data_IF_426530648271
#
_entry.id   IF_426530648271
#
_cell.length_a   1.000
_cell.length_b   1.000
_cell.length_c   1.000
_cell.angle_alpha   90.00
_cell.angle_beta   90.00
_cell.angle_gamma   90.00
#
_symmetry.space_group_name_H-M   'P 1'
#
loop_
_entity.id
_entity.type
_entity.pdbx_description
1 polymer ?
#
# COMPACT_ATOMS: atom_id res chain seq x y z
N UNK A 1 10.70 -44.00 -19.95
CA UNK A 1 9.44 -43.70 -18.76
C UNK A 1 10.73 -42.26 -18.53
N UNK A 2 9.76 -41.37 -19.04
CA UNK A 2 10.54 -39.73 -18.94
C UNK A 2 10.28 -39.30 -17.90
N UNK A 3 11.72 -38.90 -16.93
CA UNK A 3 11.63 -38.20 -15.41
C UNK A 3 10.77 -36.96 -16.15
N UNK A 4 9.54 -36.48 -15.75
CA UNK A 4 9.25 -35.15 -15.59
C UNK A 4 10.05 -33.91 -15.07
N UNK A 5 10.77 -33.23 -15.34
CA UNK A 5 11.00 -32.28 -14.45
C UNK A 5 10.65 -31.55 -13.03
N UNK A 6 10.78 -31.70 -11.98
CA UNK A 6 10.29 -31.21 -10.83
C UNK A 6 10.04 -29.35 -11.15
N UNK A 7 9.21 -29.34 -11.50
CA UNK A 7 8.74 -27.61 -11.21
C UNK A 7 8.21 -26.88 -10.15
N UNK A 8 8.24 -27.61 -9.17
CA UNK A 8 7.92 -27.42 -7.91
C UNK A 8 8.55 -26.85 -6.58
N UNK A 9 9.55 -26.26 -7.28
CA UNK A 9 10.58 -25.46 -6.62
C UNK A 9 10.51 -23.88 -6.83
N UNK A 10 9.54 -23.24 -7.89
CA UNK A 10 9.76 -22.39 -8.60
C UNK A 10 8.93 -21.75 -8.24
N UNK A 11 7.99 -21.11 -7.18
CA UNK A 11 6.79 -20.67 -7.57
C UNK A 11 6.67 -19.94 -6.22
N UNK A 12 6.81 -20.01 -4.87
CA UNK A 12 7.06 -18.92 -4.41
C UNK A 12 8.21 -17.57 -3.77
N UNK A 13 8.70 -17.82 -5.48
CA UNK A 13 9.94 -16.07 -6.10
C UNK A 13 8.60 -15.35 -6.46
N UNK A 14 7.34 -15.48 -6.67
CA UNK A 14 6.56 -14.79 -7.25
C UNK A 14 6.22 -13.21 -7.24
N UNK A 15 6.55 -13.02 -5.35
CA UNK A 15 6.14 -11.84 -4.75
C UNK A 15 6.76 -11.77 -3.41
N UNK A 16 7.64 -13.15 -3.02
CA UNK A 16 8.42 -12.94 -1.57
C UNK A 16 10.02 -12.70 -2.13
N UNK A 17 10.44 -12.34 -1.06
CA UNK A 17 12.28 -12.49 -0.80
C UNK A 17 11.85 -14.30 -0.30
N UNK A 18 12.56 -14.63 -1.09
CA UNK A 18 13.28 -16.37 -1.03
C UNK A 18 13.38 -16.87 0.33
N UNK A 19 12.60 -18.00 1.19
CA UNK A 19 12.84 -19.04 2.08
C UNK A 19 12.93 -18.12 3.55
N UNK A 20 11.79 -18.27 4.47
CA UNK A 20 11.41 -19.40 5.59
C UNK A 20 10.58 -19.74 6.06
N UNK A 21 10.57 -20.61 6.82
CA UNK A 21 10.47 -21.66 7.54
C UNK A 21 8.75 -21.82 8.47
N UNK A 22 7.66 -22.40 8.18
CA UNK A 22 5.98 -22.54 8.55
C UNK A 22 6.03 -22.80 9.70
N UNK A 23 5.57 -22.05 10.64
CA UNK A 23 5.35 -22.55 11.88
C UNK A 23 3.65 -22.37 12.26
N UNK A 24 2.29 -22.70 12.36
CA UNK A 24 0.87 -21.96 12.63
C UNK A 24 0.86 -21.77 13.89
N UNK A 25 0.30 -20.98 14.26
CA UNK A 25 -0.34 -20.61 15.47
C UNK A 25 -2.27 -19.54 15.47
N UNK A 26 -3.44 -20.19 15.89
CA UNK A 26 -4.25 -19.41 15.51
C UNK A 26 -4.65 -18.49 16.43
N UNK A 27 -5.19 -17.53 15.95
CA UNK A 27 -5.93 -16.06 16.44
C UNK A 27 -6.98 -15.81 17.48
N UNK A 28 -7.46 -15.27 18.67
CA UNK A 28 -8.32 -14.83 19.12
C UNK A 28 -8.06 -13.48 20.21
N UNK A 29 -8.72 -12.54 20.12
CA UNK A 29 -10.57 -11.95 20.37
C UNK A 29 -9.82 -10.81 20.10
N UNK A 30 -10.62 -10.04 19.43
CA UNK A 30 -10.73 -7.98 19.49
C UNK A 30 -11.68 -8.04 20.06
N UNK A 31 -12.17 -7.48 21.35
CA UNK A 31 -13.44 -6.28 21.85
C UNK A 31 -13.29 -4.92 21.87
N UNK A 32 -13.62 -4.30 21.73
CA UNK A 32 -13.64 -2.72 21.56
C UNK A 32 -15.35 -2.48 22.20
N UNK A 33 -15.10 -1.72 23.11
CA UNK A 33 -16.30 -0.78 24.24
C UNK A 33 -16.63 0.38 23.08
N UNK A 34 -17.76 0.85 22.85
CA UNK A 34 -18.48 2.11 22.71
C UNK A 34 -18.40 2.99 23.40
N UNK A 35 -18.21 4.26 23.45
CA UNK A 35 -18.77 5.88 24.25
C UNK A 35 -19.98 6.14 23.90
N UNK A 36 -21.01 6.44 24.49
CA UNK A 36 -22.10 6.98 25.01
C UNK A 36 -22.35 8.34 23.84
N UNK A 37 -22.96 8.83 22.91
CA UNK A 37 -23.09 10.16 22.75
C UNK A 37 -24.31 11.05 23.43
N UNK A 38 -23.66 12.14 23.67
CA UNK A 38 -24.57 12.91 25.06
C UNK A 38 -24.96 13.37 24.21
N UNK A 39 -26.42 14.22 24.10
CA UNK A 39 -27.26 15.12 23.75
C UNK A 39 -27.46 16.61 23.98
N UNK A 40 -27.67 17.38 22.89
CA UNK A 40 -27.18 18.43 22.94
C UNK A 40 -28.77 18.97 22.16
N UNK A 41 -29.58 19.91 23.24
CA UNK A 41 -30.47 20.41 22.49
C UNK A 41 -30.44 21.56 22.10
N UNK A 42 -29.96 22.47 21.78
CA UNK A 42 -30.09 23.90 21.30
C UNK A 42 -31.02 24.17 20.51
N UNK A 43 -31.82 25.22 21.59
CA UNK A 43 -33.09 26.05 20.95
C UNK A 43 -33.58 27.23 20.33
N UNK A 44 -33.72 26.80 19.15
CA UNK A 44 -34.26 27.56 17.61
C UNK A 44 -34.75 28.91 18.54
N UNK A 45 -34.33 30.10 18.68
CA UNK A 45 -34.78 31.34 17.96
C UNK A 45 -34.45 32.55 17.35
N UNK A 46 -35.47 32.98 16.19
CA UNK A 46 -34.81 34.20 15.51
C UNK A 46 -33.98 33.63 14.90
N UNK A 47 -34.06 34.34 13.52
CA UNK A 47 -33.65 34.92 12.16
C UNK A 47 -33.15 34.45 10.88
N UNK A 48 -34.45 34.26 9.82
CA UNK A 48 -34.49 34.13 8.96
C UNK A 48 -33.83 35.16 7.98
N UNK A 49 -32.93 34.65 7.33
CA UNK A 49 -32.19 35.99 6.43
C UNK A 49 -30.82 36.02 7.00
N UNK A 50 -29.84 35.07 6.62
CA UNK A 50 -28.24 35.07 7.18
C UNK A 50 -27.33 34.26 7.07
N UNK A 51 -27.77 32.82 6.87
CA UNK A 51 -26.76 31.92 6.96
C UNK A 51 -27.03 31.03 5.88
N UNK A 52 -26.42 32.04 4.61
CA UNK A 52 -26.60 30.66 3.43
C UNK A 52 -24.62 30.61 3.57
N UNK A 53 -24.10 31.15 4.09
CA UNK A 53 -22.54 31.90 3.51
C UNK A 53 -21.06 31.13 4.66
N UNK A 54 -21.60 29.90 5.38
CA UNK A 54 -20.52 28.43 6.22
C UNK A 54 -20.80 27.10 5.95
N UNK A 55 -21.81 26.99 5.15
CA UNK A 55 -21.96 25.44 4.74
C UNK A 55 -20.33 25.15 3.43
N UNK A 56 -19.51 25.30 3.92
CA UNK A 56 -18.13 24.85 3.18
C UNK A 56 -18.12 23.20 3.61
N UNK A 57 -18.94 22.27 2.77
CA UNK A 57 -19.33 21.44 2.43
C UNK A 57 -17.68 20.84 3.06
N UNK A 58 -17.70 20.20 3.93
CA UNK A 58 -16.47 19.13 4.39
C UNK A 58 -16.55 18.15 2.94
N UNK A 59 -16.31 18.37 1.85
CA UNK A 59 -15.51 17.36 0.74
C UNK A 59 -14.85 16.46 1.01
N UNK A 60 -15.36 15.19 1.40
CA UNK A 60 -14.66 14.28 1.73
C UNK A 60 -14.10 14.04 0.15
N UNK A 61 -12.75 13.85 0.04
CA UNK A 61 -12.03 13.84 -1.02
C UNK A 61 -11.59 12.06 -1.19
N UNK A 62 -12.20 11.83 -1.99
CA UNK A 62 -11.52 10.02 -2.40
C UNK A 62 -10.92 10.54 -4.06
N UNK A 63 -9.34 10.35 -3.82
CA UNK A 63 -9.00 9.63 -5.21
C UNK A 63 -8.71 8.39 -5.32
N UNK A 64 -9.22 8.21 -6.93
CA UNK A 64 -8.46 6.56 -7.04
C UNK A 64 -7.50 7.13 -8.25
N UNK A 65 -7.14 5.90 -8.61
CA UNK A 65 -6.33 5.94 -9.72
C UNK A 65 -6.18 4.05 -9.90
N UNK A 66 -6.30 4.12 -11.24
CA UNK A 66 -5.97 2.69 -11.39
C UNK A 66 -4.90 2.33 -12.61
N UNK A 67 -4.17 1.42 -12.38
CA UNK A 67 -2.90 0.54 -13.11
C UNK A 67 -3.25 -0.45 -13.55
N UNK A 68 -2.92 -0.60 -14.99
CA UNK A 68 -3.01 -2.06 -15.54
C UNK A 68 -1.59 -3.00 -15.20
N UNK A 69 -1.68 -4.04 -14.76
CA UNK A 69 -0.47 -5.02 -14.47
C UNK A 69 -0.36 -5.50 -15.52
N UNK A 70 1.05 -5.50 -16.12
CA UNK A 70 0.89 -6.52 -17.13
C UNK A 70 2.70 -7.13 -17.21
N UNK A 71 2.40 -8.21 -18.77
CA UNK A 71 4.04 -8.52 -18.70
C UNK A 71 4.45 -8.01 -19.96
N UNK A 72 5.68 -8.31 -21.07
CA UNK A 72 5.41 -7.94 -21.94
C UNK A 72 4.51 -9.15 -23.01
N UNK A 73 4.18 -10.10 -22.73
CA UNK A 73 3.25 -10.71 -23.35
C UNK A 73 1.54 -10.91 -23.04
N UNK A 74 1.15 -10.40 -22.32
CA UNK A 74 -0.30 -10.28 -21.67
C UNK A 74 -0.20 -9.48 -20.41
N UNK A 75 -1.70 -8.84 -20.22
CA UNK A 75 -2.09 -8.33 -19.09
C UNK A 75 -2.59 -9.18 -17.95
N UNK A 76 -2.59 -8.86 -16.75
CA UNK A 76 -2.43 -10.18 -15.97
C UNK A 76 -4.16 -9.35 -14.96
N UNK A 77 -4.13 -8.03 -15.05
CA UNK A 77 -5.21 -7.67 -14.30
C UNK A 77 -4.95 -6.17 -14.00
N UNK A 78 -5.91 -5.99 -12.75
CA UNK A 78 -5.76 -4.12 -12.51
C UNK A 78 -5.78 -4.37 -11.34
N UNK A 79 -4.49 -2.67 -10.86
CA UNK A 79 -4.09 -2.26 -9.65
C UNK A 79 -5.01 -1.38 -9.26
N UNK A 80 -5.77 -1.49 -8.39
CA UNK A 80 -6.81 0.14 -7.75
C UNK A 80 -5.88 -0.03 -6.46
N UNK A 81 -5.49 2.42 -6.74
CA UNK A 81 -4.86 2.87 -5.56
C UNK A 81 -5.75 3.66 -5.18
N UNK A 82 -6.22 4.24 -4.14
CA UNK A 82 -7.27 5.02 -3.47
C UNK A 82 -6.67 5.64 -2.22
N UNK A 83 -6.59 6.69 -2.32
CA UNK A 83 -6.47 8.17 -1.28
C UNK A 83 -7.92 8.58 -1.01
N UNK A 84 -7.85 8.23 0.29
CA UNK A 84 -9.80 8.88 1.28
C UNK A 84 -8.91 10.22 2.23
N UNK A 85 -9.13 10.85 2.81
CA UNK A 85 -9.38 11.31 3.72
C UNK A 85 -10.61 11.64 4.54
N UNK A 86 -10.13 11.40 5.60
CA UNK A 86 -11.28 10.99 6.80
C UNK A 86 -11.69 12.41 7.49
N UNK A 87 -12.76 13.03 7.35
CA UNK A 87 -13.35 14.08 7.63
C UNK A 87 -12.67 14.46 9.36
N UNK A 88 -12.88 13.54 10.03
CA UNK A 88 -13.01 13.81 11.76
C UNK A 88 -11.79 13.92 12.17
N UNK A 89 -11.10 12.81 11.80
CA UNK A 89 -9.81 12.53 12.19
C UNK A 89 -8.54 13.07 11.47
N UNK A 90 -8.73 13.35 10.12
CA UNK A 90 -7.98 14.33 9.25
C UNK A 90 -7.18 12.85 9.10
N UNK A 91 -7.22 11.74 9.55
CA UNK A 91 -6.25 10.70 8.70
C UNK A 91 -6.42 10.55 7.34
N UNK A 92 -5.44 10.40 6.61
CA UNK A 92 -5.35 9.91 5.78
C UNK A 92 -4.83 8.81 5.20
N UNK A 93 -5.69 7.82 4.43
CA UNK A 93 -5.51 6.31 4.27
C UNK A 93 -5.48 5.95 2.98
N UNK A 94 -3.87 5.63 2.68
CA UNK A 94 -3.77 4.67 1.38
C UNK A 94 -4.19 3.70 1.06
N UNK A 95 -4.45 3.19 -0.01
CA UNK A 95 -4.64 1.89 -0.25
C UNK A 95 -4.41 1.63 -1.80
N UNK A 96 -3.59 0.30 -1.36
CA UNK A 96 -3.25 -0.17 -2.82
C UNK A 96 -3.87 -1.71 -2.93
N UNK A 97 -4.67 -2.03 -3.65
CA UNK A 97 -5.07 -3.26 -3.54
C UNK A 97 -5.51 -4.35 -5.16
N UNK A 98 -4.79 -5.07 -5.36
CA UNK A 98 -5.49 -5.76 -6.43
C UNK A 98 -5.72 -7.73 -6.24
N UNK A 99 -6.60 -8.07 -7.35
CA UNK A 99 -6.60 -9.76 -7.43
C UNK A 99 -6.97 -10.12 -8.38
N UNK A 100 -5.56 -10.63 -8.83
CA UNK A 100 -5.90 -11.20 -10.20
C UNK A 100 -5.05 -12.70 -10.59
N UNK A 101 -5.63 -13.23 -11.68
CA UNK A 101 -4.71 -15.05 -11.88
C UNK A 101 -3.55 -14.82 -12.74
N UNK A 102 -2.35 -15.83 -12.08
CA UNK A 102 -1.55 -16.11 -13.19
C UNK A 102 -1.14 -17.43 -13.12
N UNK A 103 -1.59 -17.67 -14.49
CA UNK A 103 -2.17 -18.88 -15.08
C UNK A 103 -3.56 -19.16 -14.29
N UNK A 104 -4.44 -20.75 -15.25
CA UNK A 104 -5.17 -20.64 -14.89
C UNK A 104 -5.19 -21.58 -13.23
N UNK A 105 -4.12 -21.28 -12.25
CA UNK A 105 -3.79 -21.79 -11.04
C UNK A 105 -3.76 -21.45 -9.79
N UNK A 106 -3.20 -19.91 -10.23
CA UNK A 106 -2.49 -19.36 -9.25
C UNK A 106 -3.98 -17.92 -9.30
N UNK A 107 -4.49 -17.80 -7.96
CA UNK A 107 -4.83 -16.56 -7.43
C UNK A 107 -3.84 -15.42 -6.55
N UNK A 108 -3.24 -14.40 -6.87
CA UNK A 108 -2.66 -14.21 -6.26
C UNK A 108 -3.52 -12.53 -5.36
N UNK A 109 -3.77 -12.51 -4.55
CA UNK A 109 -4.22 -11.18 -3.68
C UNK A 109 -2.96 -10.58 -2.71
N UNK A 110 -3.36 -9.31 -3.40
CA UNK A 110 -1.35 -8.32 -3.00
C UNK A 110 -2.77 -6.96 -2.13
N UNK A 111 -2.35 -6.68 -0.97
CA UNK A 111 -2.41 -5.45 -0.81
C UNK A 111 -1.43 -4.33 -0.11
N UNK A 112 -1.39 -3.44 -0.31
CA UNK A 112 -0.20 -2.59 0.32
C UNK A 112 -1.29 -1.36 1.03
N UNK A 113 -1.63 -0.67 2.28
CA UNK A 113 -2.04 0.05 3.18
C UNK A 113 -1.19 1.09 3.89
N UNK A 114 -1.58 2.00 4.15
CA UNK A 114 -1.08 3.08 5.25
C UNK A 114 -1.80 4.06 5.38
N UNK A 115 -1.75 4.46 6.91
CA UNK A 115 -2.40 5.52 7.64
C UNK A 115 -1.81 6.71 7.94
N UNK A 116 -1.82 7.64 7.92
CA UNK A 116 -1.16 8.97 8.00
C UNK A 116 -1.92 10.02 8.80
N UNK A 117 -1.53 10.61 9.89
CA UNK A 117 -1.89 11.32 10.55
C UNK A 117 -0.81 13.09 10.52
N UNK A 118 -1.84 13.73 9.38
CA UNK A 118 -0.68 14.47 8.86
C UNK A 118 0.21 14.21 7.87
N UNK A 119 1.65 14.58 8.61
CA UNK A 119 3.21 14.12 7.44
C UNK A 119 3.25 12.46 8.10
N UNK A 120 3.01 12.11 9.32
CA UNK A 120 3.47 10.84 9.98
C UNK A 120 2.35 9.82 9.49
N UNK A 121 2.93 9.02 9.35
CA UNK A 121 2.24 7.42 9.69
C UNK A 121 2.17 6.76 10.81
N UNK A 122 1.09 6.44 10.74
CA UNK A 122 0.42 6.19 12.37
C UNK A 122 0.59 4.17 12.01
N UNK A 123 0.22 3.97 11.36
CA UNK A 123 0.24 2.58 10.37
C UNK A 123 0.27 2.35 9.19
N UNK A 124 0.69 1.09 8.87
CA UNK A 124 0.54 0.08 7.35
C UNK A 124 0.33 -0.92 7.42
N UNK A 125 -0.06 -1.41 6.70
CA UNK A 125 -0.40 -3.42 6.60
C UNK A 125 0.29 -3.57 5.20
N UNK A 126 0.88 -4.62 4.98
CA UNK A 126 1.25 -5.45 3.68
C UNK A 126 0.91 -6.70 3.36
N UNK A 127 0.24 -7.40 2.66
CA UNK A 127 0.58 -8.78 2.54
C UNK A 127 0.09 -9.67 1.08
N UNK A 128 0.94 -10.49 0.84
CA UNK A 128 0.24 -11.06 -0.27
C UNK A 128 0.05 -12.50 -0.22
N UNK A 129 -1.40 -13.09 -0.75
CA UNK A 129 -1.52 -14.42 -0.71
C UNK A 129 -1.72 -14.93 -1.79
N UNK A 130 -1.21 -16.53 -1.79
CA UNK A 130 -1.69 -17.01 -2.83
C UNK A 130 -2.28 -18.25 -2.95
N UNK A 131 -3.28 -18.65 -3.92
CA UNK A 131 -4.80 -19.34 -3.33
C UNK A 131 -4.91 -19.23 -1.80
N UNK A 132 -5.18 -17.72 -1.67
CA UNK A 132 -5.94 -17.89 -0.11
C UNK A 132 -4.78 -17.99 0.96
N UNK A 133 -3.69 -18.53 0.84
CA UNK A 133 -2.60 -18.37 1.97
C UNK A 133 -1.69 -17.47 1.92
N UNK A 134 -1.48 -16.73 3.41
CA UNK A 134 -0.86 -15.61 3.35
C UNK A 134 1.13 -16.29 2.78
N UNK A 135 1.30 -15.57 2.01
CA UNK A 135 2.65 -15.64 1.26
C UNK A 135 3.90 -14.99 2.23
N UNK A 136 3.43 -13.16 2.10
CA UNK A 136 3.87 -12.17 3.17
C UNK A 136 2.79 -11.41 4.06
N UNK A 137 3.19 -10.95 5.27
CA UNK A 137 2.75 -10.14 5.82
C UNK A 137 3.79 -9.02 6.35
N UNK A 138 3.24 -8.19 6.43
CA UNK A 138 4.07 -6.95 7.31
C UNK A 138 2.96 -5.92 7.81
N UNK A 139 3.00 -5.81 9.19
CA UNK A 139 2.55 -5.02 9.48
C UNK A 139 3.18 -3.39 10.10
N UNK A 140 2.85 -2.21 10.44
CA UNK A 140 3.51 -1.85 11.31
C UNK A 140 2.81 -0.59 12.39
N UNK A 141 3.02 -0.47 13.15
CA UNK A 141 2.15 0.65 14.17
C UNK A 141 2.95 1.59 15.12
N UNK A 142 2.58 2.70 14.75
CA UNK A 142 3.43 3.74 15.46
C UNK A 142 3.12 3.62 16.83
N UNK A 143 4.05 3.72 17.78
CA UNK A 143 4.04 3.61 19.39
C UNK A 143 4.70 4.44 20.10
N UNK A 144 4.83 4.61 20.81
CA UNK A 144 5.40 5.86 21.24
C UNK A 144 7.49 5.61 21.53
N UNK A 145 7.42 4.42 21.33
CA UNK A 145 9.48 4.14 21.09
C UNK A 145 9.30 3.75 19.93
N UNK A 146 8.43 4.86 18.73
CA UNK A 146 9.27 3.81 17.53
C UNK A 146 7.90 3.20 16.66
N UNK A 147 8.29 2.39 15.85
CA UNK A 147 7.64 1.53 14.82
C UNK A 147 7.55 0.26 15.72
N UNK A 148 6.10 -0.35 16.17
CA UNK A 148 6.42 -1.80 16.11
C UNK A 148 5.83 -2.68 14.90
N UNK A 149 6.57 -3.19 13.92
CA UNK A 149 6.43 -4.16 13.22
C UNK A 149 6.56 -5.95 13.59
N UNK A 150 5.26 -6.12 12.61
CA UNK A 150 4.63 -7.44 13.18
C UNK A 150 5.00 -8.21 11.63
N UNK A 151 5.66 -9.38 11.61
CA UNK A 151 6.03 -9.87 10.18
C UNK A 151 5.61 -11.40 10.05
N UNK A 152 5.52 -12.79 9.66
CA UNK A 152 4.98 -14.45 9.81
C UNK A 152 6.33 -14.43 10.47
N UNK A 153 7.17 -13.68 10.40
CA UNK A 153 9.02 -14.22 11.89
C UNK A 153 8.37 -14.02 13.02
N UNK A 154 7.81 -13.26 13.00
CA UNK A 154 7.49 -12.53 14.38
C UNK A 154 7.19 -10.87 14.45
N UNK A 155 7.57 -10.67 16.19
CA UNK A 155 7.57 -9.38 16.56
C UNK A 155 8.61 -8.51 16.63
N UNK A 156 8.44 -7.46 16.29
CA UNK A 156 9.91 -5.95 16.73
C UNK A 156 9.77 -4.81 16.85
N UNK A 157 10.19 -4.13 17.92
CA UNK A 157 10.38 -2.94 17.98
C UNK A 157 11.74 -2.61 16.93
N UNK A 158 11.20 -1.11 16.53
CA UNK A 158 11.84 -0.44 15.49
C UNK A 158 12.06 0.95 15.75
N UNK A 159 13.47 1.65 16.29
CA UNK A 159 13.30 2.80 16.67
C UNK A 159 13.48 3.84 15.78
N UNK A 160 12.78 3.46 14.26
CA UNK A 160 13.28 4.65 13.02
C UNK A 160 12.26 6.17 13.90
N UNK A 161 12.97 7.58 13.13
CA UNK A 161 12.10 8.39 12.92
C UNK A 161 10.59 8.40 12.30
N UNK A 162 10.19 9.40 12.52
CA UNK A 162 8.81 9.48 12.00
C UNK A 162 8.63 9.31 10.97
N UNK A 163 8.12 8.63 10.15
CA UNK A 163 8.14 7.73 9.09
C UNK A 163 6.71 9.03 7.92
N UNK A 164 7.58 9.43 6.97
CA UNK A 164 6.85 10.80 6.16
C UNK A 164 6.83 9.90 4.89
N UNK A 165 7.44 9.86 4.16
CA UNK A 165 7.61 8.81 2.69
C UNK A 165 7.54 7.68 2.97
N UNK A 166 6.30 6.76 2.67
CA UNK A 166 5.80 5.47 2.41
C UNK A 166 5.41 5.39 0.75
N UNK A 167 5.81 3.94 -0.02
CA UNK A 167 5.62 3.64 -0.98
C UNK A 167 3.84 3.85 -1.95
N UNK A 168 3.22 3.93 -0.61
CA UNK A 168 1.93 3.99 -1.22
C UNK A 168 1.50 5.89 -1.73
N UNK A 169 2.41 6.24 -0.59
CA UNK A 169 1.88 7.71 -0.84
C UNK A 169 2.64 8.50 -1.97
N UNK A 170 3.44 7.87 -2.61
CA UNK A 170 4.73 7.82 -3.41
C UNK A 170 4.02 8.05 -4.73
N UNK A 171 2.45 7.29 -5.11
CA UNK A 171 1.73 7.42 -6.21
C UNK A 171 0.50 8.51 -6.18
N UNK A 172 0.56 9.10 -5.61
CA UNK A 172 -0.29 10.23 -5.30
C UNK A 172 0.69 12.20 -5.44
N UNK A 173 2.28 11.46 -4.57
CA UNK A 173 2.61 12.82 -4.41
C UNK A 173 4.54 12.56 -4.76
N UNK A 174 5.12 13.53 -5.43
CA UNK A 174 6.26 13.49 -5.88
C UNK A 174 7.25 13.85 -4.92
N UNK A 175 7.80 12.84 -4.86
CA UNK A 175 9.30 12.96 -3.73
C UNK A 175 10.47 12.95 -4.46
N UNK A 176 10.72 13.97 -5.38
CA UNK A 176 12.15 14.76 -6.03
C UNK A 176 13.03 15.11 -4.76
N UNK A 177 14.05 14.67 -4.20
CA UNK A 177 15.07 15.07 -3.30
C UNK A 177 14.81 14.08 -2.61
N UNK A 178 13.93 12.99 -2.37
CA UNK A 178 14.17 12.14 -1.02
C UNK A 178 15.58 10.81 -1.36
N UNK A 179 15.95 10.65 -0.45
CA UNK A 179 16.90 9.47 -0.68
C UNK A 179 16.96 8.10 -0.26
N UNK A 180 15.38 8.34 0.14
CA UNK A 180 15.13 7.10 1.22
C UNK A 180 13.82 6.83 0.99
N UNK A 181 12.55 5.74 1.12
CA UNK A 181 11.12 5.58 1.03
C UNK A 181 11.71 4.39 2.18
N UNK A 182 10.15 4.60 3.18
CA UNK A 182 10.09 3.63 4.09
C UNK A 182 8.91 2.63 2.94
N UNK A 183 9.67 1.38 3.21
CA UNK A 183 9.12 0.09 2.41
C UNK A 183 7.93 -0.49 3.17
N UNK A 184 6.53 -0.50 3.44
CA UNK A 184 5.68 -0.97 3.91
C UNK A 184 5.36 -2.80 3.34
N UNK A 185 6.21 -3.10 2.61
CA UNK A 185 6.52 -4.43 2.65
C UNK A 185 7.39 -5.20 3.45
N UNK A 186 8.94 -4.35 3.95
CA UNK A 186 9.84 -4.75 4.97
C UNK A 186 9.49 -4.26 6.01
N UNK A 187 8.70 -2.95 6.51
CA UNK A 187 8.68 -2.17 7.50
C UNK A 187 9.97 -1.63 7.66
N UNK A 188 10.74 -1.30 6.98
CA UNK A 188 12.09 -0.98 6.60
C UNK A 188 12.31 0.38 5.53
N UNK A 189 13.31 1.63 5.80
CA UNK A 189 13.46 2.23 4.89
C UNK A 189 14.42 1.52 4.38
N UNK A 190 14.04 2.04 2.94
CA UNK A 190 15.11 1.36 1.63
C UNK A 190 15.60 3.03 0.80
N UNK A 191 16.81 2.92 0.11
CA UNK A 191 17.48 3.86 -0.34
C UNK A 191 16.36 4.37 -1.80
N UNK A 192 16.66 5.37 -2.24
CA UNK A 192 15.65 5.79 -3.29
C UNK A 192 16.26 6.60 -4.20
N UNK A 193 17.13 5.86 -5.48
CA UNK A 193 18.11 6.48 -6.09
C UNK A 193 17.42 7.04 -7.49
N UNK A 194 17.88 8.49 -7.77
CA UNK A 194 17.85 8.86 -8.82
C UNK A 194 18.25 8.00 -9.83
N UNK A 195 17.91 8.19 -11.28
CA UNK A 195 18.80 7.53 -12.02
C UNK A 195 18.80 8.55 -12.90
N UNK A 196 20.02 8.86 -14.52
CA UNK A 196 20.32 9.83 -15.28
C UNK A 196 18.72 9.76 -16.32
N UNK A 197 18.42 8.97 -16.67
CA UNK A 197 17.13 8.83 -17.57
C UNK A 197 15.67 9.31 -16.70
N UNK A 198 15.77 9.70 -15.23
CA UNK A 198 14.99 10.34 -14.88
C UNK A 198 13.97 9.48 -13.94
N UNK A 199 14.22 7.85 -14.18
CA UNK A 199 13.77 7.02 -13.13
C UNK A 199 14.29 7.39 -11.57
N UNK A 200 13.33 6.73 -10.31
CA UNK A 200 14.17 6.77 -9.44
C UNK A 200 13.66 4.56 -9.26
N UNK A 201 14.90 4.37 -8.58
CA UNK A 201 15.03 2.93 -8.38
C UNK A 201 14.90 3.11 -6.74
N UNK A 202 14.28 2.03 -6.08
CA UNK A 202 13.73 1.60 -4.80
C UNK A 202 15.43 0.04 -4.49
N UNK A 203 16.15 0.51 -4.03
CA UNK A 203 16.68 -0.36 -3.61
C UNK A 203 16.62 -1.23 -2.56
N UNK A 204 15.97 -2.71 -2.63
CA UNK A 204 16.25 -3.67 -1.92
C UNK A 204 16.29 -5.25 -2.98
N UNK A 205 16.14 -6.19 -2.03
CA UNK A 205 17.13 -7.60 -2.88
C UNK A 205 16.40 -7.71 -4.47
N UNK A 206 15.49 -6.70 -4.33
CA UNK A 206 14.86 -6.87 -5.81
C UNK A 206 14.65 -5.50 -6.27
N UNK A 207 15.01 -4.78 -7.02
CA UNK A 207 14.84 -3.64 -6.89
C UNK A 207 13.73 -3.49 -7.45
N UNK A 208 12.86 -2.30 -7.13
CA UNK A 208 11.79 -1.41 -8.48
C UNK A 208 12.05 -0.50 -8.87
N UNK A 209 11.83 -0.03 -10.42
CA UNK A 209 11.91 1.22 -10.67
C UNK A 209 10.37 1.59 -11.42
N UNK A 210 10.39 3.17 -10.68
CA UNK A 210 9.77 4.10 -10.84
C UNK A 210 9.75 5.02 -11.85
N UNK A 211 9.37 5.20 -12.83
CA UNK A 211 8.69 5.84 -13.70
C UNK A 211 7.47 7.32 -13.39
N UNK A 212 7.97 8.85 -14.01
CA UNK A 212 7.02 9.52 -13.55
C UNK A 212 6.89 10.15 -14.88
N UNK A 213 5.55 10.30 -14.48
CA UNK A 213 4.65 11.79 -16.00
C UNK A 213 4.32 12.62 -15.00
N UNK A 214 4.14 13.85 -15.39
CA UNK A 214 3.19 15.08 -14.78
C UNK A 214 3.26 14.92 -12.94
N UNK A 215 4.39 14.44 -12.16
CA UNK A 215 4.56 14.54 -10.65
C UNK A 215 3.92 13.00 -10.23
N UNK A 216 3.50 12.13 -11.25
CA UNK A 216 2.51 11.19 -10.70
C UNK A 216 3.90 10.00 -11.15
N UNK A 217 3.35 8.97 -10.56
CA UNK A 217 4.17 7.37 -11.14
C UNK A 217 3.46 6.91 -12.62
N UNK A 218 3.99 7.16 -13.53
CA UNK A 218 3.72 6.44 -14.98
C UNK A 218 3.57 5.18 -14.80
N UNK A 219 4.95 4.23 -14.62
CA UNK A 219 4.71 3.16 -15.01
C UNK A 219 6.25 2.78 -13.23
N UNK A 220 5.67 1.32 -13.11
CA UNK A 220 6.77 1.06 -12.05
C UNK A 220 7.17 -0.33 -12.56
N UNK A 221 8.37 -0.79 -12.63
CA UNK A 221 8.93 -2.08 -12.98
C UNK A 221 9.18 -2.99 -11.75
N UNK A 222 8.32 -3.95 -12.15
CA UNK A 222 9.01 -5.36 -10.51
C UNK A 222 9.65 -6.41 -11.67
N UNK A 223 11.16 -6.50 -10.96
CA UNK A 223 11.91 -7.49 -12.01
C UNK A 223 11.02 -8.36 -11.48
N UNK A 224 11.04 -9.75 -11.86
CA UNK A 224 10.97 -11.35 -11.33
C UNK A 224 11.73 -11.86 -12.06
N UNK A 225 12.15 -13.14 -11.23
CA UNK A 225 13.34 -14.41 -12.02
C UNK A 225 12.66 -14.92 -13.04
N UNK A 226 11.44 -14.90 -13.53
CA UNK A 226 10.80 -15.71 -14.83
C UNK A 226 10.08 -14.62 -15.50
N UNK A 227 9.53 -13.46 -15.06
CA UNK A 227 8.73 -12.57 -15.78
C UNK A 227 8.40 -11.26 -15.30
N UNK A 228 9.38 -10.10 -15.86
CA UNK A 228 8.80 -9.18 -15.20
C UNK A 228 7.63 -8.22 -15.47
N UNK A 229 7.21 -7.84 -14.48
CA UNK A 229 6.04 -7.27 -14.49
C UNK A 229 6.11 -5.38 -14.63
N UNK A 230 4.87 -5.13 -15.27
CA UNK A 230 5.08 -3.73 -15.47
C UNK A 230 3.62 -3.26 -14.99
N UNK A 231 3.49 -2.24 -13.99
CA UNK A 231 2.29 -1.91 -13.49
C UNK A 231 2.20 0.12 -14.41
N UNK A 232 1.33 -0.12 -14.73
CA UNK A 232 0.99 1.35 -16.02
C UNK A 232 -0.11 2.29 -15.77
N UNK A 233 -0.21 3.41 -15.44
CA UNK A 233 -0.83 4.00 -15.04
C UNK A 233 -2.01 4.03 -15.94
N UNK A 234 -3.11 3.67 -15.58
CA UNK A 234 -4.34 4.12 -17.13
C UNK A 234 -4.22 5.38 -17.65
N UNK A 235 -4.43 6.01 -18.45
CA UNK A 235 -5.25 7.35 -18.42
C UNK A 235 -6.49 7.30 -18.28
N UNK A 236 -6.86 8.31 -17.52
CA UNK A 236 -8.42 8.55 -17.38
C UNK A 236 -8.98 9.54 -18.77
N UNK A 237 -9.56 8.34 -19.05
CA UNK A 237 -11.11 8.92 -20.16
C UNK A 237 -11.83 9.96 -19.30
N UNK A 238 -11.44 11.70 -19.95
CA UNK A 238 -12.28 11.92 -19.73
C UNK A 238 -13.95 11.98 -20.14
N UNK A 239 -14.51 11.90 -18.92
CA UNK A 239 -15.97 11.59 -19.03
C UNK A 239 -16.87 12.60 -19.38
#
# INVERSE_FOLDING_TARGET
MGKRPSVFKIIPCLFLPYKEKITFVPAHLLNFNEPEMNHCRCKLLGGVIGCLLFCNLYSQGQEVLYFDIETKLMHLGELKITRTVEATTKLIDYKLQTRFGLWSFYTIDYLLESKFNGPQMVFSQSFIKVNGEYRHSCRVNQTTNGYERETLEGKNLVPYPPVQNAITRLYFEDFKGKDSVFSEFSGSFKPFILKENGSYVLVDKDPMEFYFANGRISKVVVPNPILDFYIVLRPQKQQ
#
